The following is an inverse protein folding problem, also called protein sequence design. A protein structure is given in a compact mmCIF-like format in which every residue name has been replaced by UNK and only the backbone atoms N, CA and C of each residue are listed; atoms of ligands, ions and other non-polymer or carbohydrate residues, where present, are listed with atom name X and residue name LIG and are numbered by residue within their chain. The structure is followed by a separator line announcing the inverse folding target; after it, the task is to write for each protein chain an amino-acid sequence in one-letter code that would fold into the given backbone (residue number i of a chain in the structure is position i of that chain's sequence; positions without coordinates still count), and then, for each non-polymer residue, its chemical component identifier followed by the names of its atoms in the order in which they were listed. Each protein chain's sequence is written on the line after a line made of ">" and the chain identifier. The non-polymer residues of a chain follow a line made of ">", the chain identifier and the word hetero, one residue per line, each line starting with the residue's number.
data_IF_851240743358
#
_entry.id   IF_851240743358
#
_cell.length_a   1.000
_cell.length_b   1.000
_cell.length_c   1.000
_cell.angle_alpha   90.00
_cell.angle_beta   90.00
_cell.angle_gamma   90.00
#
_symmetry.space_group_name_H-M   'P 1'
#
loop_
_entity.id
_entity.type
_entity.pdbx_description
1 polymer ?
#
# COMPACT_ATOMS: atom_id res chain seq x y z
N UNK A 1 -12.80 10.59 14.26
CA UNK A 1 -12.26 10.90 15.99
C UNK A 1 -11.26 12.15 15.04
N UNK A 2 -10.67 13.43 15.45
CA UNK A 2 -9.68 13.97 15.15
C UNK A 2 -8.48 13.88 15.79
N UNK A 3 -7.08 14.09 15.30
CA UNK A 3 -5.29 14.30 16.26
C UNK A 3 -5.72 15.41 16.78
N UNK A 4 -4.74 15.63 17.77
CA UNK A 4 -4.93 17.06 18.60
C UNK A 4 -4.01 18.24 16.98
N UNK A 5 -3.71 17.90 16.09
CA UNK A 5 -3.17 18.79 14.78
C UNK A 5 -4.77 18.24 13.93
N UNK A 6 -5.48 17.84 14.06
CA UNK A 6 -6.71 18.17 13.07
C UNK A 6 -6.71 17.46 12.28
N UNK A 7 -6.07 15.88 12.44
CA UNK A 7 -6.16 15.27 10.99
C UNK A 7 -6.44 14.27 11.14
N UNK A 8 -7.25 13.33 10.48
CA UNK A 8 -7.82 12.11 10.58
C UNK A 8 -6.99 10.91 10.73
N UNK A 9 -7.12 10.18 11.51
CA UNK A 9 -6.32 8.92 11.08
C UNK A 9 -7.14 7.96 10.52
N UNK A 10 -6.34 7.41 9.02
CA UNK A 10 -6.33 6.60 8.00
C UNK A 10 -5.82 5.71 7.75
N UNK A 11 -6.51 4.58 6.64
CA UNK A 11 -4.99 3.73 6.18
C UNK A 11 -5.43 3.71 4.70
N UNK A 12 -4.25 3.25 4.17
CA UNK A 12 -3.86 3.52 2.32
C UNK A 12 -3.48 2.01 2.00
N UNK A 13 -4.13 1.12 1.26
CA UNK A 13 -4.21 -0.12 0.48
C UNK A 13 -4.01 0.08 -0.73
N UNK A 14 -2.39 -0.64 -1.12
CA UNK A 14 -2.01 -0.85 -1.83
C UNK A 14 -2.15 -2.54 -2.40
N UNK A 15 -3.25 -2.80 -2.75
CA UNK A 15 -3.04 -4.61 -3.69
C UNK A 15 -1.92 -4.24 -5.15
N UNK A 16 -0.78 -4.93 -5.10
CA UNK A 16 -0.12 -5.93 -6.59
C UNK A 16 -0.99 -7.01 -6.43
N UNK A 17 -0.73 -7.24 -7.66
CA UNK A 17 -0.58 -8.82 -8.05
C UNK A 17 0.52 -9.64 -8.59
N UNK A 18 0.88 -10.83 -8.77
CA UNK A 18 2.26 -11.72 -9.15
C UNK A 18 2.71 -10.93 -9.82
N UNK A 19 2.59 -9.43 -11.03
CA UNK A 19 3.41 -9.00 -11.99
C UNK A 19 3.47 -7.82 -11.38
N UNK A 20 2.92 -7.43 -10.05
CA UNK A 20 3.71 -5.86 -9.41
C UNK A 20 2.32 -4.72 -10.29
N UNK A 21 1.28 -5.36 -10.46
CA UNK A 21 0.31 -4.30 -10.90
C UNK A 21 -0.54 -3.66 -9.81
N UNK A 22 -0.75 -2.52 -10.13
CA UNK A 22 -1.82 -2.23 -8.30
C UNK A 22 -3.00 -2.15 -9.23
N UNK A 23 -4.13 -2.23 -7.69
CA UNK A 23 -5.24 -2.11 -8.11
C UNK A 23 -5.75 -0.91 -8.19
N UNK A 24 -6.41 -0.09 -8.80
CA UNK A 24 -6.70 1.19 -9.42
C UNK A 24 -7.93 0.98 -9.53
N UNK A 25 -9.14 1.85 -8.46
CA UNK A 25 -10.33 1.64 -8.35
C UNK A 25 -10.95 2.94 -8.56
N UNK A 26 -12.04 2.83 -9.26
CA UNK A 26 -12.96 4.17 -9.60
C UNK A 26 -14.05 4.27 -8.70
N UNK A 27 -13.95 5.71 -8.39
CA UNK A 27 -14.96 6.03 -7.50
C UNK A 27 -16.45 6.45 -8.28
N UNK A 28 -17.80 6.07 -6.94
CA UNK A 28 -18.95 5.98 -7.59
C UNK A 28 -19.27 7.38 -7.62
N UNK A 29 -19.75 7.62 -9.03
CA UNK A 29 -20.08 8.83 -9.23
C UNK A 29 -18.86 10.36 -9.41
N UNK A 30 -17.93 9.80 -9.06
CA UNK A 30 -16.48 11.09 -9.37
C UNK A 30 -16.10 10.48 -10.98
N UNK A 31 -14.97 10.96 -11.53
CA UNK A 31 -13.98 11.04 -12.46
C UNK A 31 -12.52 10.67 -11.85
N UNK A 32 -12.93 10.58 -10.00
CA UNK A 32 -11.49 10.06 -9.72
C UNK A 32 -11.41 8.53 -9.29
N UNK A 33 -9.92 8.72 -9.73
CA UNK A 33 -9.41 7.52 -9.07
C UNK A 33 -8.92 7.06 -7.73
N UNK A 34 -8.73 6.10 -7.00
CA UNK A 34 -7.94 5.81 -5.69
C UNK A 34 -7.60 4.79 -5.71
N UNK A 35 -6.35 4.57 -4.57
CA UNK A 35 -6.26 3.27 -4.08
C UNK A 35 -7.48 3.15 -2.55
N UNK A 36 -7.72 1.98 -2.68
CA UNK A 36 -8.72 1.82 -0.95
C UNK A 36 -8.32 2.30 0.09
N UNK A 37 -8.87 2.91 0.61
CA UNK A 37 -8.80 3.97 1.89
C UNK A 37 -9.90 4.42 2.87
N UNK A 38 -9.62 4.19 3.94
CA UNK A 38 -10.54 4.82 4.96
C UNK A 38 -10.55 5.18 6.07
N UNK A 39 -11.06 5.55 6.49
CA UNK A 39 -10.82 6.11 8.59
C UNK A 39 -10.64 5.08 9.44
N UNK A 40 -10.13 4.99 10.55
CA UNK A 40 -9.68 4.41 11.37
C UNK A 40 -11.22 4.64 12.61
N UNK A 41 -11.19 3.37 13.09
CA UNK A 41 -12.68 3.53 14.23
C UNK A 41 -11.94 3.87 15.68
N UNK A 42 -12.48 4.46 16.85
CA UNK A 42 -11.88 4.43 17.65
C UNK A 42 -11.41 3.14 18.63
N UNK A 43 -10.19 2.72 19.29
CA UNK A 43 -9.45 1.55 19.31
C UNK A 43 -9.00 0.89 18.47
N UNK A 44 -9.62 0.80 17.24
CA UNK A 44 -8.97 0.35 16.00
C UNK A 44 -7.47 0.64 15.78
N UNK A 45 -6.68 -0.47 15.58
CA UNK A 45 -5.01 -0.51 14.89
C UNK A 45 -5.43 -0.28 13.25
N UNK A 46 -4.51 0.35 12.85
CA UNK A 46 -4.03 0.49 11.44
C UNK A 46 -4.37 -0.96 10.72
N UNK A 47 -3.69 -2.16 11.29
CA UNK A 47 -3.90 -3.09 10.70
C UNK A 47 -5.35 -3.69 10.81
N UNK A 48 -6.13 -3.56 11.77
CA UNK A 48 -7.38 -3.56 11.65
C UNK A 48 -8.28 -3.36 10.90
N UNK A 49 -7.69 -1.83 11.03
CA UNK A 49 -9.00 -1.01 9.51
C UNK A 49 -8.78 -1.25 8.44
N UNK A 50 -7.20 -1.49 8.38
CA UNK A 50 -6.82 -2.09 6.57
C UNK A 50 -7.25 -3.45 6.38
N UNK A 51 -8.09 -4.14 6.98
CA UNK A 51 -8.42 -5.43 7.05
C UNK A 51 -9.81 -5.58 6.81
N UNK A 52 -10.42 -4.11 7.57
CA UNK A 52 -12.05 -3.89 7.31
C UNK A 52 -12.16 -2.90 6.20
N UNK A 53 -11.36 -2.32 6.08
CA UNK A 53 -11.66 -1.21 4.70
C UNK A 53 -11.38 -2.36 3.43
N UNK A 54 -10.46 -3.28 3.32
CA UNK A 54 -10.29 -4.29 2.24
C UNK A 54 -11.26 -5.05 2.11
N UNK A 55 -12.26 -5.39 2.93
CA UNK A 55 -13.48 -6.26 2.99
C UNK A 55 -14.57 -5.28 2.17
N UNK A 56 -15.10 -4.12 2.97
CA UNK A 56 -15.63 -3.11 2.43
C UNK A 56 -15.66 -2.37 0.93
N UNK A 57 -14.36 -2.04 0.47
CA UNK A 57 -14.55 -1.45 -0.60
C UNK A 57 -13.77 -2.37 -1.65
N UNK A 58 -13.79 -3.61 -1.20
CA UNK A 58 -12.82 -4.30 -2.33
C UNK A 58 -13.72 -5.93 -2.57
N UNK A 59 -13.97 -6.36 -0.97
CA UNK A 59 -14.58 -7.61 -0.76
C UNK A 59 -13.63 -8.67 -0.75
N UNK A 60 -12.25 -8.64 -0.52
CA UNK A 60 -11.35 -8.95 -0.25
C UNK A 60 -10.82 -9.56 1.30
N UNK A 61 -10.96 -10.88 1.83
CA UNK A 61 -10.78 -11.68 3.24
C UNK A 61 -8.98 -11.74 3.65
N UNK A 62 -8.35 -11.68 4.57
CA UNK A 62 -7.47 -12.05 4.75
C UNK A 62 -6.31 -13.15 3.88
N UNK A 63 -7.45 -14.41 4.13
CA UNK A 63 -6.66 -15.46 2.86
C UNK A 63 -6.52 -15.23 1.63
N UNK A 64 -7.44 -13.63 1.62
CA UNK A 64 -7.43 -13.80 -0.31
C UNK A 64 -5.45 -12.19 -0.16
N UNK A 65 -4.85 -12.40 0.85
CA UNK A 65 -4.11 -11.01 0.34
C UNK A 65 -2.71 -11.76 1.68
N UNK A 66 -1.36 -11.59 1.23
CA UNK A 66 -0.77 -11.62 1.80
C UNK A 66 -0.27 -9.91 2.36
N UNK A 67 0.73 -9.62 3.20
CA UNK A 67 1.03 -7.93 4.25
C UNK A 67 2.35 -8.65 3.49
N UNK A 68 2.76 -7.59 2.23
CA UNK A 68 4.23 -7.62 2.21
C UNK A 68 4.71 -6.22 2.86
N UNK A 69 4.78 -4.75 3.46
CA UNK A 69 5.14 -4.10 4.24
C UNK A 69 3.95 -3.13 4.62
N UNK A 70 4.26 -2.37 4.94
CA UNK A 70 3.91 -0.84 5.54
C UNK A 70 4.48 0.57 5.60
N UNK A 71 3.71 1.57 5.35
CA UNK A 71 5.05 2.45 5.55
C UNK A 71 5.25 2.97 7.10
N UNK A 72 6.62 3.34 7.53
CA UNK A 72 7.29 3.37 9.22
C UNK A 72 6.26 4.80 9.59
N UNK A 73 6.19 6.06 9.24
CA UNK A 73 5.39 7.04 9.37
C UNK A 73 4.07 7.17 9.17
N UNK A 74 3.29 8.09 9.51
CA UNK A 74 1.95 8.77 9.41
C UNK A 74 2.28 9.67 7.79
N UNK A 75 2.05 9.55 7.08
CA UNK A 75 1.85 10.48 5.88
C UNK A 75 0.98 11.23 5.68
N UNK A 76 0.52 12.32 5.85
CA UNK A 76 -0.19 13.37 6.12
C UNK A 76 -0.24 14.02 4.54
N UNK A 77 -1.57 14.70 4.15
CA UNK A 77 -1.82 15.25 3.32
C UNK A 77 -3.27 16.54 3.99
N UNK A 78 -3.04 17.84 3.47
CA UNK A 78 -4.22 18.83 3.61
C UNK A 78 -5.41 18.21 3.02
N UNK A 79 -6.38 18.84 2.88
CA UNK A 79 -7.56 18.76 2.35
C UNK A 79 -7.85 20.05 2.16
N UNK A 80 -7.92 20.52 0.66
CA UNK A 80 -8.91 22.10 0.75
C UNK A 80 -9.83 22.39 1.46
N UNK A 81 -9.70 23.80 1.63
CA UNK A 81 -11.22 24.02 2.36
C UNK A 81 -12.27 24.06 1.74
N UNK A 82 -12.63 24.19 0.80
CA UNK A 82 -13.81 23.81 -0.16
C UNK A 82 -14.22 22.57 -0.78
N UNK A 83 -12.97 21.26 -0.36
CA UNK A 83 -13.15 19.86 -0.28
C UNK A 83 -13.88 19.51 1.33
N UNK A 84 -13.81 20.47 2.17
CA UNK A 84 -13.78 20.17 3.75
C UNK A 84 -15.60 20.07 3.92
N UNK A 85 -16.47 19.20 4.25
CA UNK A 85 -17.58 18.98 4.74
C UNK A 85 -18.10 20.34 5.64
N UNK A 86 -19.28 21.22 5.67
CA UNK A 86 -19.64 22.29 6.29
C UNK A 86 -19.22 21.77 7.94
N UNK A 87 -19.90 20.42 8.64
CA UNK A 87 -19.59 20.04 9.76
C UNK A 87 -18.34 20.45 10.07
N UNK A 88 -17.46 20.26 9.79
CA UNK A 88 -15.62 19.74 9.98
C UNK A 88 -14.84 20.81 9.46
N UNK A 89 -15.55 22.47 9.40
CA UNK A 89 -14.40 23.21 8.95
C UNK A 89 -14.47 24.00 10.57
N UNK A 90 -12.78 24.09 10.01
CA UNK A 90 -12.33 25.14 11.35
C UNK A 90 -11.58 23.92 12.19
N UNK A 91 -11.62 22.64 12.29
CA UNK A 91 -11.31 21.28 13.06
C UNK A 91 -10.21 20.61 12.14
N UNK A 92 -10.98 20.30 11.35
CA UNK A 92 -10.66 19.54 9.81
C UNK A 92 -9.47 19.98 9.27
N UNK A 93 -8.11 19.50 9.14
CA UNK A 93 -6.91 20.04 8.36
C UNK A 93 -6.75 19.12 7.01
N UNK A 94 -6.87 17.69 7.12
CA UNK A 94 -6.49 16.56 6.36
C UNK A 94 -6.59 15.59 6.88
N UNK A 95 -6.18 14.46 6.30
CA UNK A 95 -5.67 13.13 6.67
C UNK A 95 -4.20 12.70 6.72
N UNK A 96 -4.19 12.02 7.86
CA UNK A 96 -2.51 11.39 8.25
C UNK A 96 -2.81 9.37 7.87
N UNK A 97 -2.24 8.74 7.20
CA UNK A 97 -2.25 7.73 7.05
C UNK A 97 -1.08 6.77 6.86
N UNK A 98 -1.07 5.31 7.50
CA UNK A 98 -0.83 4.50 7.54
C UNK A 98 -0.27 3.46 5.77
N UNK A 99 0.06 3.72 5.49
CA UNK A 99 -0.05 2.84 3.87
C UNK A 99 0.27 1.16 3.65
N UNK A 100 -0.32 0.30 3.49
CA UNK A 100 -0.03 -0.55 3.31
C UNK A 100 0.51 -1.53 1.63
N UNK A 101 1.13 -2.28 1.70
CA UNK A 101 1.33 -3.12 0.73
C UNK A 101 1.03 -4.65 0.22
N UNK A 102 0.00 -5.02 -0.24
CA UNK A 102 -0.68 -6.05 0.01
C UNK A 102 -0.32 -6.90 -1.32
N UNK A 103 -0.08 -8.13 -1.37
CA UNK A 103 -0.04 -8.75 -2.29
C UNK A 103 -1.66 -9.56 -2.64
N UNK A 104 -2.14 -9.45 -3.26
CA UNK A 104 -3.16 -10.59 -3.91
C UNK A 104 -2.79 -12.12 -4.08
N UNK A 105 -3.53 -13.13 -3.51
CA UNK A 105 -2.77 -14.53 -3.21
C UNK A 105 -3.95 -15.22 -3.71
N UNK A 106 -5.55 -14.39 -3.74
CA UNK A 106 -6.19 -15.07 -4.41
C UNK A 106 -6.71 -14.73 -5.54
N UNK A 107 -7.89 -15.18 -6.25
CA UNK A 107 -8.04 -14.33 -7.87
C UNK A 107 -8.58 -13.22 -8.03
N UNK A 108 -8.74 -13.02 -9.20
CA UNK A 108 -9.27 -11.32 -9.42
C UNK A 108 -10.63 -11.60 -9.17
N UNK A 109 -11.50 -12.95 -9.12
CA UNK A 109 -13.14 -13.38 -9.50
C UNK A 109 -12.91 -12.72 -7.53
N UNK A 110 -12.09 -13.06 -6.83
CA UNK A 110 -12.26 -12.29 -5.14
C UNK A 110 -12.76 -11.34 -4.88
N UNK A 111 -12.15 -10.41 -6.01
CA UNK A 111 -12.77 -8.60 -5.68
C UNK A 111 -14.48 -8.01 -5.78
N UNK A 112 -14.89 -7.84 -5.03
CA UNK A 112 -16.30 -7.55 -5.32
C UNK A 112 -16.22 -6.55 -4.85
N UNK A 113 -16.85 -5.38 -5.85
CA UNK A 113 -17.16 -4.20 -5.38
C UNK A 113 -18.30 -3.84 -4.65
N UNK A 114 -19.26 -4.65 -4.57
CA UNK A 114 -20.52 -4.53 -3.58
C UNK A 114 -20.83 -5.19 -2.28
N UNK A 115 -19.03 -5.53 -1.87
CA UNK A 115 -19.43 -6.51 -0.47
C UNK A 115 -20.43 -5.48 0.96
N UNK A 116 -20.56 -4.46 0.42
CA UNK A 116 -21.31 -3.64 1.67
C UNK A 116 -22.35 -2.91 0.61
N UNK A 117 -23.81 -2.22 1.67
CA UNK A 117 -24.65 -1.24 0.80
C UNK A 117 -23.83 0.15 0.44
N UNK A 118 -23.03 0.53 0.31
CA UNK A 118 -22.39 1.71 0.09
C UNK A 118 -21.01 1.56 -0.51
N UNK A 119 -21.21 0.93 -1.71
CA UNK A 119 -19.99 0.84 -1.98
C UNK A 119 -19.05 2.16 -2.80
N UNK A 120 -17.63 2.22 -2.55
CA UNK A 120 -16.94 3.47 -2.66
C UNK A 120 -16.65 3.30 -4.46
N UNK A 121 -16.62 2.07 -5.22
CA UNK A 121 -16.07 2.40 -6.32
C UNK A 121 -16.82 1.29 -7.14
N UNK A 122 -17.26 1.82 -8.34
CA UNK A 122 -18.25 1.11 -9.47
C UNK A 122 -16.98 0.63 -10.54
N UNK A 123 -15.72 0.92 -10.44
CA UNK A 123 -14.80 -0.04 -11.41
C UNK A 123 -13.60 -0.46 -11.00
N UNK A 124 -13.12 -1.20 -11.10
CA UNK A 124 -11.38 -1.37 -11.22
C UNK A 124 -10.41 -1.70 -12.11
N UNK A 125 -9.19 -2.10 -12.17
CA UNK A 125 -8.26 -2.43 -12.96
C UNK A 125 -7.03 -2.76 -12.40
N UNK A 126 -6.04 -3.53 -13.16
CA UNK A 126 -4.94 -3.42 -12.77
C UNK A 126 -4.08 -2.44 -13.52
N UNK A 127 -2.95 -1.35 -12.92
CA UNK A 127 -2.23 -0.70 -13.63
C UNK A 127 -1.01 -0.85 -13.20
N UNK A 128 0.07 -0.42 -14.02
CA UNK A 128 1.40 0.34 -13.37
C UNK A 128 1.36 0.86 -12.16
N UNK A 129 2.67 0.46 -11.48
CA UNK A 129 2.85 0.96 -9.76
C UNK A 129 2.68 2.09 -10.26
N UNK A 130 3.26 3.14 -10.88
CA UNK A 130 3.38 4.08 -11.05
C UNK A 130 2.67 5.48 -11.46
N UNK A 131 2.11 4.65 -12.30
CA UNK A 131 0.61 5.58 -12.88
C UNK A 131 -0.55 6.33 -11.93
N UNK A 132 -0.46 5.67 -10.76
CA UNK A 132 -1.15 6.60 -9.46
C UNK A 132 -1.20 7.72 -9.42
N UNK A 133 0.07 8.05 -9.11
CA UNK A 133 1.21 9.17 -9.10
C UNK A 133 0.27 10.43 -10.29
N UNK A 134 0.67 10.26 -11.11
CA UNK A 134 0.27 10.90 -12.00
C UNK A 134 -1.40 11.18 -12.43
N UNK A 135 -2.49 10.19 -11.83
CA UNK A 135 -3.44 10.42 -12.09
C UNK A 135 -4.17 10.68 -10.82
N UNK A 136 -4.05 10.71 -9.17
CA UNK A 136 -4.42 11.42 -8.06
C UNK A 136 -4.66 12.82 -8.31
N UNK A 137 -5.58 13.32 -7.45
CA UNK A 137 -6.14 14.44 -7.38
C UNK A 137 -4.78 15.55 -7.02
N UNK A 138 -4.14 16.27 -6.92
CA UNK A 138 -3.11 17.24 -7.04
C UNK A 138 -2.77 16.58 -4.87
N UNK A 139 -3.68 17.56 -4.08
CA UNK A 139 -3.33 17.71 -2.58
C UNK A 139 -3.19 16.26 -2.27
N UNK A 140 -3.27 15.23 -2.68
CA UNK A 140 -3.00 14.00 -2.69
C UNK A 140 -1.16 13.37 -2.83
N UNK A 141 -1.08 13.76 -4.36
CA UNK A 141 0.22 13.78 -4.34
C UNK A 141 1.50 13.63 -3.69
N UNK A 142 1.57 14.03 -3.02
CA UNK A 142 3.21 14.34 -2.47
C UNK A 142 2.88 12.84 -0.70
N UNK A 143 1.70 12.53 -0.72
CA UNK A 143 1.59 11.19 -0.10
C UNK A 143 1.61 10.28 -0.43
N UNK A 144 1.13 10.40 -1.74
CA UNK A 144 1.20 9.08 -2.90
C UNK A 144 2.80 8.85 -3.24
N UNK A 145 3.32 9.62 -3.16
CA UNK A 145 4.55 9.76 -3.66
C UNK A 145 5.78 9.11 -2.98
N UNK A 146 5.30 9.56 -1.67
CA UNK A 146 5.97 9.05 -0.45
C UNK A 146 5.31 7.85 0.27
N UNK A 147 4.97 7.50 -0.48
CA UNK A 147 3.76 5.93 0.00
C UNK A 147 4.54 4.87 -0.85
N UNK A 148 4.03 4.92 -2.29
CA UNK A 148 4.66 4.51 -3.39
C UNK A 148 6.04 4.07 -3.34
N UNK A 149 7.36 4.98 -3.04
CA UNK A 149 8.18 4.82 -3.03
C UNK A 149 8.98 4.13 -1.35
N UNK A 150 8.48 4.54 -0.69
CA UNK A 150 8.39 3.78 0.65
C UNK A 150 8.32 2.44 0.58
N UNK A 151 7.01 1.95 -0.11
CA UNK A 151 6.16 0.71 -0.44
C UNK A 151 7.40 -0.55 -1.43
N UNK A 152 7.59 0.28 -2.60
CA UNK A 152 8.18 0.04 -3.73
C UNK A 152 9.69 -1.22 -3.15
N UNK A 153 10.44 -0.89 -2.32
CA UNK A 153 11.35 -1.88 -1.95
C UNK A 153 10.86 -3.14 -1.09
N UNK A 154 9.56 -3.35 -0.94
CA UNK A 154 8.97 -4.14 -0.32
C UNK A 154 8.79 -5.27 -1.65
N UNK A 155 8.10 -4.80 -3.02
CA UNK A 155 8.41 -5.81 -4.11
C UNK A 155 9.70 -6.40 -4.53
N UNK A 156 10.68 -5.99 -4.17
CA UNK A 156 11.80 -6.77 -4.65
C UNK A 156 12.31 -7.44 -3.73
N UNK A 157 11.90 -7.75 -2.53
CA UNK A 157 12.44 -8.45 -1.37
C UNK A 157 11.84 -9.72 -2.08
N UNK A 158 12.61 -10.75 -2.61
CA UNK A 158 12.43 -12.15 -2.74
C UNK A 158 12.38 -12.40 -0.63
N UNK A 159 10.95 -13.45 0.00
CA UNK A 159 11.23 -13.74 1.22
C UNK A 159 12.58 -14.58 0.83
N UNK A 160 13.44 -14.23 2.04
CA UNK A 160 14.37 -15.69 2.04
C UNK A 160 13.90 -16.79 2.73
N UNK A 161 14.04 -17.92 2.07
CA UNK A 161 13.50 -18.92 2.03
C UNK A 161 14.42 -19.18 3.62
N UNK A 162 13.26 -20.47 4.79
CA UNK A 162 14.00 -20.61 5.61
C UNK A 162 15.53 -20.98 5.55
N UNK A 163 15.51 -21.70 4.40
CA UNK A 163 16.93 -21.96 4.23
C UNK A 163 18.27 -20.86 4.31
N UNK A 164 17.79 -20.29 3.19
CA UNK A 164 18.56 -18.44 2.96
C UNK A 164 18.53 -18.38 4.21
N UNK A 165 17.95 -18.27 5.33
CA UNK A 165 18.13 -17.68 6.51
C UNK A 165 19.35 -18.17 7.28
N UNK A 166 19.55 -19.91 7.36
CA UNK A 166 20.29 -20.77 8.32
C UNK A 166 21.19 -20.97 7.50
N UNK A 167 21.57 -20.80 5.99
CA UNK A 167 22.63 -21.41 5.55
C UNK A 167 23.34 -19.94 4.38
N UNK A 168 22.52 -18.37 4.67
CA UNK A 168 23.08 -17.59 3.60
C UNK A 168 24.72 -17.37 3.96
N UNK A 169 25.36 -17.15 5.23
CA UNK A 169 26.71 -17.24 5.66
C UNK A 169 27.96 -18.68 5.26
N UNK A 170 27.23 -19.18 4.26
CA UNK A 170 28.04 -20.18 3.81
C UNK A 170 28.85 -20.00 2.76
N UNK A 171 28.49 -19.61 1.61
CA UNK A 171 28.88 -18.96 0.67
C UNK A 171 29.90 -17.74 0.19
N UNK A 172 31.00 -17.30 1.18
CA UNK A 172 30.91 -15.87 1.01
C UNK A 172 32.86 -16.25 1.34
N UNK A 173 33.46 -17.33 1.10
CA UNK A 173 34.78 -17.75 1.25
C UNK A 173 34.95 -18.69 -0.36
N UNK A 174 34.84 -18.69 -1.38
CA UNK A 174 35.55 -19.81 -2.26
C UNK A 174 37.30 -19.28 -2.60
N UNK A 175 38.25 -19.59 -1.95
CA UNK A 175 39.65 -18.87 -2.40
C UNK A 175 39.57 -19.44 -3.84
N UNK A 176 40.06 -18.47 -4.96
CA UNK A 176 40.45 -18.84 -5.91
C UNK A 176 41.97 -20.10 -6.21
N UNK A 177 41.49 -21.00 -7.19
CA UNK A 177 42.69 -21.70 -6.77
C UNK A 177 43.64 -21.35 -8.02
N UNK A 178 43.65 -20.67 -8.69
CA UNK A 178 45.07 -19.92 -9.56
C UNK A 178 46.26 -19.19 -8.81
N UNK A 179 47.33 -19.98 -8.23
CA UNK A 179 48.24 -19.54 -8.08
C UNK A 179 49.13 -20.88 -9.21
N UNK A 180 50.13 -19.69 -10.48
CA UNK A 180 51.06 -20.04 -10.99
C UNK A 180 52.20 -20.57 -10.01
N UNK A 181 52.86 -21.46 -10.69
CA UNK A 181 54.18 -22.19 -10.44
C UNK A 181 54.82 -21.45 -10.85
N UNK A 182 56.47 -20.43 -10.02
CA UNK A 182 57.28 -19.92 -10.92
C UNK A 182 58.06 -20.90 -11.84
N UNK A 183 58.11 -19.93 -13.16
CA UNK A 183 59.31 -20.85 -14.19
C UNK A 183 60.26 -20.52 -13.83
N UNK A 184 61.31 -21.31 -13.75
CA UNK A 184 62.34 -21.30 -13.85
C UNK A 184 62.96 -20.83 -14.93
N UNK A 185 64.53 -20.22 -15.10
CA UNK A 185 65.40 -19.78 -16.27
C UNK A 185 65.15 -18.56 -16.59
#
# INVERSE_FOLDING_TARGET
>A
MLDRDGYRPNVAIVIVNSKNLVFWGKRIREHAWQFPQGGMHPGETPEQAMYRELKEEVGLLPGHVKILGRTREWLRYEVPAHWVKREWRGSYRGQKQIWYLLRLVGRDSDVSLRATDHPEFDAWRWHNYWIPLDTVIDFKRDAYRRGLTELERFLHHRPQTRRERLYGWAHAVVPSPYTNPPGDI
#
